data_IF_231423435531
#
_entry.id   IF_231423435531
#
_cell.length_a   1.000
_cell.length_b   1.000
_cell.length_c   1.000
_cell.angle_alpha   90.00
_cell.angle_beta   90.00
_cell.angle_gamma   90.00
#
_symmetry.space_group_name_H-M   'P 1'
#
loop_
_entity.id
_entity.type
_entity.pdbx_description
1 polymer ?
#
# COMPACT_ATOMS: atom_id res chain seq x y z
N UNK A 1 9.32 -56.88 -32.59
CA UNK A 1 9.50 -55.77 -31.92
C UNK A 1 8.54 -55.48 -30.58
N UNK A 2 9.06 -55.10 -29.40
CA UNK A 2 8.50 -55.15 -28.06
C UNK A 2 7.47 -54.10 -28.15
N UNK A 3 6.49 -53.64 -27.81
CA UNK A 3 5.73 -52.98 -27.73
C UNK A 3 5.95 -52.28 -26.24
N UNK A 4 6.71 -51.25 -25.72
CA UNK A 4 6.82 -51.17 -24.13
C UNK A 4 5.61 -50.23 -23.99
N UNK A 5 5.09 -50.98 -22.71
CA UNK A 5 3.78 -49.85 -22.41
C UNK A 5 3.60 -48.90 -21.36
N UNK A 6 3.07 -47.76 -22.20
CA UNK A 6 3.05 -46.70 -21.55
C UNK A 6 2.18 -46.85 -20.10
N UNK A 7 2.92 -46.04 -19.51
CA UNK A 7 2.59 -46.04 -18.10
C UNK A 7 1.54 -44.87 -18.49
N UNK A 8 -0.09 -45.21 -18.02
CA UNK A 8 -1.21 -44.15 -17.87
C UNK A 8 -1.38 -43.77 -16.51
N UNK A 9 -1.12 -42.62 -16.66
CA UNK A 9 -1.53 -41.89 -15.02
C UNK A 9 -2.95 -42.29 -14.38
N UNK A 10 -3.30 -42.60 -13.01
CA UNK A 10 -4.27 -42.73 -12.22
C UNK A 10 -4.57 -41.94 -11.75
N UNK A 11 -6.08 -41.34 -11.85
CA UNK A 11 -6.96 -40.64 -11.09
C UNK A 11 -6.61 -40.21 -9.70
N UNK A 12 -5.85 -41.86 -9.18
CA UNK A 12 -5.80 -41.69 -7.55
C UNK A 12 -4.30 -40.98 -7.62
N UNK A 13 -3.72 -40.85 -8.42
CA UNK A 13 -2.42 -40.07 -8.49
C UNK A 13 -2.91 -38.39 -8.27
N UNK A 14 -4.08 -38.08 -9.20
CA UNK A 14 -4.19 -36.66 -9.47
C UNK A 14 -4.81 -36.20 -8.41
N UNK A 15 -5.38 -37.30 -7.60
CA UNK A 15 -6.39 -36.69 -6.42
C UNK A 15 -5.54 -36.40 -5.05
N UNK A 16 -4.59 -37.22 -4.92
CA UNK A 16 -3.82 -36.83 -3.69
C UNK A 16 -2.69 -35.73 -3.97
N UNK A 17 -2.39 -35.02 -5.42
CA UNK A 17 -1.88 -34.62 -5.99
C UNK A 17 -3.08 -32.69 -5.14
N UNK A 18 -3.98 -33.10 -5.96
CA UNK A 18 -4.64 -31.75 -5.49
C UNK A 18 -5.12 -31.49 -3.84
N UNK A 19 -5.09 -32.92 -3.33
CA UNK A 19 -5.37 -33.08 -1.86
C UNK A 19 -4.25 -31.80 -0.85
N UNK A 20 -2.84 -32.35 -1.42
CA UNK A 20 -2.09 -31.35 -0.84
C UNK A 20 -1.55 -30.21 -1.60
N UNK A 21 -2.03 -29.78 -2.79
CA UNK A 21 -2.43 -28.30 -2.99
C UNK A 21 -3.23 -27.50 -2.08
N UNK A 22 -4.57 -28.26 -2.07
CA UNK A 22 -5.63 -27.58 -1.10
C UNK A 22 -5.23 -27.23 0.39
N UNK A 23 -3.91 -28.04 1.02
CA UNK A 23 -3.50 -27.74 2.15
C UNK A 23 -2.52 -26.98 2.14
N UNK A 24 -1.68 -26.28 1.56
CA UNK A 24 -0.78 -25.60 1.30
C UNK A 24 -1.51 -24.34 0.78
N UNK A 25 -2.76 -24.25 0.33
CA UNK A 25 -3.49 -22.99 0.12
C UNK A 25 -3.90 -22.25 1.07
N UNK A 26 -4.79 -23.15 1.93
CA UNK A 26 -5.14 -22.96 3.19
C UNK A 26 -4.26 -22.42 4.27
N UNK A 27 -3.26 -22.71 4.11
CA UNK A 27 -1.99 -21.76 4.60
C UNK A 27 -1.31 -20.81 4.19
N UNK A 28 -1.12 -20.70 2.60
CA UNK A 28 -0.47 -19.69 2.01
C UNK A 28 -1.33 -18.26 1.87
N UNK A 29 -2.87 -18.67 2.10
CA UNK A 29 -3.21 -17.27 1.18
C UNK A 29 -3.83 -16.24 2.81
N UNK A 30 -3.68 -16.93 3.99
CA UNK A 30 -3.40 -16.11 5.43
C UNK A 30 -2.72 -15.64 5.82
N UNK A 31 -1.17 -16.54 5.33
CA UNK A 31 -0.40 -16.09 5.35
C UNK A 31 0.21 -14.82 4.83
N UNK A 32 0.25 -15.28 3.25
CA UNK A 32 0.31 -13.57 1.90
C UNK A 32 -0.86 -12.62 2.75
N UNK A 33 -1.90 -13.01 2.95
CA UNK A 33 -2.51 -11.54 3.46
C UNK A 33 -2.32 -11.21 4.42
N UNK A 34 -1.73 -11.35 5.18
CA UNK A 34 -1.14 -10.81 6.35
C UNK A 34 0.27 -9.87 5.97
N UNK A 35 0.97 -11.03 5.52
CA UNK A 35 2.27 -10.63 5.24
C UNK A 35 2.00 -9.11 3.95
N UNK A 36 0.89 -9.23 3.08
CA UNK A 36 0.53 -8.23 2.38
C UNK A 36 0.00 -6.96 3.34
N UNK A 37 -0.90 -6.61 4.36
CA UNK A 37 -1.18 -5.99 5.12
C UNK A 37 -0.41 -5.12 6.09
N UNK A 38 0.55 -5.74 6.53
CA UNK A 38 2.00 -5.51 6.97
C UNK A 38 2.80 -4.71 6.43
N UNK A 39 3.32 -5.14 5.02
CA UNK A 39 3.78 -4.18 4.09
C UNK A 39 3.08 -3.23 3.61
N UNK A 40 1.60 -2.88 3.86
CA UNK A 40 0.78 -1.61 3.21
C UNK A 40 0.87 -1.03 4.55
N UNK A 41 0.58 -1.24 5.81
CA UNK A 41 1.18 -0.28 6.70
C UNK A 41 2.65 0.06 6.93
N UNK A 42 3.69 -0.48 6.90
CA UNK A 42 5.11 -0.16 6.41
C UNK A 42 5.00 1.10 5.53
N UNK A 43 4.67 0.66 4.22
CA UNK A 43 4.55 1.60 3.29
C UNK A 43 3.85 3.34 3.54
N UNK A 44 2.49 3.14 4.21
CA UNK A 44 1.65 4.00 4.45
C UNK A 44 2.72 4.88 5.53
N UNK A 45 3.00 4.35 6.90
CA UNK A 45 4.16 4.98 7.61
C UNK A 45 5.23 5.50 7.22
N UNK A 46 5.86 5.19 6.10
CA UNK A 46 6.90 5.97 5.19
C UNK A 46 6.25 6.86 4.60
N UNK A 47 5.83 6.75 3.80
CA UNK A 47 4.89 8.43 3.31
C UNK A 47 4.40 8.86 3.75
N UNK A 48 3.55 8.97 4.74
CA UNK A 48 3.04 9.75 5.98
C UNK A 48 4.50 10.58 6.81
N UNK A 49 5.00 9.69 6.88
CA UNK A 49 6.84 10.72 7.23
C UNK A 49 7.49 11.40 6.86
N UNK A 50 7.52 11.14 4.49
CA UNK A 50 7.89 11.58 3.96
C UNK A 50 6.95 13.05 3.75
N UNK A 51 5.85 13.08 3.68
CA UNK A 51 4.82 13.77 3.50
C UNK A 51 5.18 15.17 4.88
N UNK A 52 5.69 15.29 5.87
CA UNK A 52 5.50 15.43 7.09
C UNK A 52 6.93 16.16 7.20
N UNK A 53 7.96 15.29 6.48
CA UNK A 53 8.87 16.26 6.27
C UNK A 53 9.30 17.51 5.39
N UNK A 54 7.97 17.21 4.45
CA UNK A 54 7.68 18.04 3.26
C UNK A 54 7.11 19.18 3.91
N UNK A 55 5.74 18.97 4.62
CA UNK A 55 5.18 20.04 5.25
C UNK A 55 5.88 21.14 6.25
N UNK A 56 6.85 20.64 6.70
CA UNK A 56 7.69 20.79 7.67
C UNK A 56 9.07 21.67 6.90
N UNK A 57 9.34 21.18 6.13
CA UNK A 57 10.02 22.04 5.29
C UNK A 57 9.48 23.76 4.72
N UNK A 58 8.01 23.20 4.44
CA UNK A 58 7.18 23.85 3.54
C UNK A 58 6.98 25.14 4.89
N UNK A 59 6.78 24.78 5.83
CA UNK A 59 5.91 25.47 7.20
C UNK A 59 7.23 26.45 7.78
N UNK A 60 8.32 26.01 7.42
CA UNK A 60 9.87 26.49 7.89
C UNK A 60 10.31 27.92 7.04
N UNK A 61 10.23 27.62 5.36
CA UNK A 61 10.38 28.60 4.67
C UNK A 61 9.61 29.42 4.29
N UNK A 62 8.42 29.31 4.02
CA UNK A 62 6.90 29.97 4.04
C UNK A 62 6.20 30.18 5.74
N UNK A 63 6.18 31.28 6.18
CA UNK A 63 5.92 31.46 7.88
C UNK A 63 4.20 31.61 7.04
N UNK A 64 3.67 30.17 7.55
CA UNK A 64 2.06 30.10 7.44
C UNK A 64 1.55 30.30 8.64
N UNK A 65 1.23 30.92 8.95
CA UNK A 65 0.32 30.82 10.43
C UNK A 65 -0.81 30.74 10.03
N UNK A 66 -1.50 29.89 9.84
CA UNK A 66 -2.72 29.63 9.66
C UNK A 66 -3.06 28.14 8.88
N UNK A 67 -4.29 27.95 9.61
CA UNK A 67 -4.87 26.54 8.73
C UNK A 67 -4.81 26.10 7.82
N UNK A 68 -4.30 25.37 6.77
CA UNK A 68 -4.28 25.69 5.27
C UNK A 68 -3.79 23.80 4.96
N UNK A 69 -4.50 23.58 4.06
CA UNK A 69 -4.44 22.26 2.86
C UNK A 69 -3.21 23.03 2.10
N UNK A 70 -1.93 22.24 2.10
CA UNK A 70 -1.02 22.96 1.11
C UNK A 70 -0.42 21.61 0.56
N UNK A 71 -1.59 20.50 0.51
CA UNK A 71 -0.97 19.32 -0.35
C UNK A 71 -0.90 19.72 -2.18
N UNK A 72 -1.33 20.50 -2.71
CA UNK A 72 -1.20 21.09 -4.12
C UNK A 72 0.10 21.91 -4.12
N UNK A 73 0.70 22.89 -2.88
CA UNK A 73 1.51 23.50 -2.95
C UNK A 73 2.72 22.89 -2.85
N UNK A 74 3.02 21.81 -1.73
CA UNK A 74 3.51 20.88 -1.83
C UNK A 74 4.40 20.29 -3.32
N UNK A 75 3.63 20.15 -4.03
CA UNK A 75 3.98 19.80 -5.51
C UNK A 75 4.83 20.84 -6.15
N UNK A 76 3.54 21.84 -6.26
CA UNK A 76 3.76 22.82 -7.44
C UNK A 76 5.18 24.13 -6.31
N UNK A 77 5.66 23.66 -5.35
CA UNK A 77 6.82 24.37 -5.11
C UNK A 77 7.65 23.57 -4.64
N UNK A 78 7.54 22.11 -5.51
CA UNK A 78 8.61 20.88 -5.35
C UNK A 78 9.26 20.67 -4.25
N UNK A 79 8.76 20.62 -2.99
CA UNK A 79 8.83 19.69 -1.88
C UNK A 79 8.92 18.39 -2.12
N UNK A 80 8.14 18.11 -3.05
CA UNK A 80 8.10 17.01 -3.74
C UNK A 80 7.62 16.46 -4.82
N UNK A 81 7.94 15.19 -5.63
CA UNK A 81 7.90 15.21 -6.54
C UNK A 81 6.64 14.78 -7.25
N UNK A 82 5.63 13.94 -6.33
CA UNK A 82 4.26 13.48 -6.31
C UNK A 82 4.06 13.18 -5.31
N UNK A 83 2.63 13.11 -4.86
CA UNK A 83 2.01 12.36 -3.20
C UNK A 83 2.46 10.82 -4.01
N UNK A 84 2.58 10.30 -2.59
CA UNK A 84 2.75 9.11 -2.89
C UNK A 84 1.35 8.32 -2.86
N UNK A 85 1.00 6.88 -3.94
CA UNK A 85 -0.54 6.71 -3.43
C UNK A 85 -0.80 5.77 -2.27
N UNK A 86 -2.03 5.70 -2.06
CA UNK A 86 -2.23 5.00 -0.82
C UNK A 86 -2.46 3.77 -0.96
N UNK A 87 -1.57 2.96 0.04
CA UNK A 87 -1.90 1.22 0.16
C UNK A 87 -2.95 0.76 0.38
N UNK A 88 -3.65 -0.52 -0.54
CA UNK A 88 -5.17 -0.74 -0.67
C UNK A 88 -5.77 -0.96 0.64
N UNK A 89 -4.94 -1.51 1.61
CA UNK A 89 -4.91 -2.00 2.76
C UNK A 89 -5.75 -0.72 4.11
N UNK A 90 -5.63 0.22 3.29
CA UNK A 90 -5.29 1.59 4.05
C UNK A 90 -6.98 2.39 3.99
N UNK A 91 -7.68 2.93 4.71
CA UNK A 91 -9.00 3.50 4.39
C UNK A 91 -8.65 5.14 3.23
N UNK A 92 -9.14 5.55 2.16
CA UNK A 92 -8.93 6.22 1.57
C UNK A 92 -8.30 5.90 0.15
N UNK A 93 -8.23 7.24 -0.60
CA UNK A 93 -7.96 6.97 -1.80
C UNK A 93 -6.87 7.93 -1.68
N UNK A 94 -6.06 9.19 -1.40
CA UNK A 94 -5.38 10.03 -1.33
C UNK A 94 -4.30 10.54 -0.12
N UNK A 95 -3.32 10.72 -0.03
CA UNK A 95 -2.83 11.78 0.81
C UNK A 95 -3.50 13.21 0.90
N UNK A 96 -4.26 13.81 2.56
CA UNK A 96 -3.64 15.29 2.49
C UNK A 96 -2.94 15.58 3.66
N UNK A 97 -2.27 16.85 3.14
CA UNK A 97 -1.63 17.14 4.00
C UNK A 97 -1.50 18.80 4.27
N UNK A 98 -2.59 19.14 5.85
CA UNK A 98 -3.18 20.18 6.47
C UNK A 98 -2.03 20.55 7.87
N UNK A 99 -1.73 22.22 7.73
CA UNK A 99 -1.22 22.57 8.90
C UNK A 99 -2.17 22.91 9.83
N UNK A 100 -2.19 22.38 10.90
CA UNK A 100 -2.87 22.95 12.55
C UNK A 100 -3.07 23.26 13.15
N UNK A 101 -2.52 24.45 13.52
CA UNK A 101 -2.04 24.99 14.66
C UNK A 101 -0.54 24.90 14.90
N UNK A 102 -0.11 25.10 13.68
CA UNK A 102 1.81 25.30 13.24
C UNK A 102 2.11 23.86 13.53
N UNK A 103 1.57 22.79 13.40
CA UNK A 103 1.21 21.57 12.90
C UNK A 103 1.36 20.75 11.48
N UNK A 104 2.30 20.15 11.69
CA UNK A 104 2.05 19.46 10.01
C UNK A 104 1.38 17.98 10.15
N UNK A 105 0.26 18.26 9.94
CA UNK A 105 -1.02 17.17 9.90
C UNK A 105 -0.84 16.38 8.62
N UNK A 106 -0.67 15.05 8.26
CA UNK A 106 -0.93 14.26 7.50
C UNK A 106 -1.92 13.15 7.80
N UNK A 107 -3.01 13.04 6.90
CA UNK A 107 -4.43 12.06 6.85
C UNK A 107 -4.35 11.82 5.62
N UNK A 108 -4.73 10.05 5.49
CA UNK A 108 -5.32 10.01 4.79
C UNK A 108 -6.95 10.40 4.18
N UNK A 109 -7.15 10.81 3.16
CA UNK A 109 -9.04 11.64 3.07
C UNK A 109 -9.20 10.30 1.51
N UNK A 110 -10.45 10.22 1.38
CA UNK A 110 -11.25 10.19 0.39
C UNK A 110 -11.32 11.18 -0.78
N UNK A 111 -11.07 10.86 -1.88
CA UNK A 111 -10.99 11.70 -3.07
C UNK A 111 -11.79 12.35 -2.99
N UNK A 112 -12.73 13.73 -2.88
CA UNK A 112 -13.92 14.03 -3.32
C UNK A 112 -13.99 13.96 -4.82
N UNK A 113 -14.87 13.13 -4.91
CA UNK A 113 -15.81 12.75 -6.11
C UNK A 113 -16.53 14.21 -6.41
N UNK A 114 -16.17 14.75 -7.14
CA UNK A 114 -16.68 15.86 -7.65
C UNK A 114 -17.36 15.32 -9.26
#
# INVERSE_FOLDING_TARGET
MKKLKKKAFTLIELLVVIAILAILILIAVPRYNNSRVKADKTAHSANVKVLEVAGLRYLSEEKVESDKDITEELVSKKYIKEIPKLPKSIKGTVYKVEIKNGDVVVTPTVEKDD
#
